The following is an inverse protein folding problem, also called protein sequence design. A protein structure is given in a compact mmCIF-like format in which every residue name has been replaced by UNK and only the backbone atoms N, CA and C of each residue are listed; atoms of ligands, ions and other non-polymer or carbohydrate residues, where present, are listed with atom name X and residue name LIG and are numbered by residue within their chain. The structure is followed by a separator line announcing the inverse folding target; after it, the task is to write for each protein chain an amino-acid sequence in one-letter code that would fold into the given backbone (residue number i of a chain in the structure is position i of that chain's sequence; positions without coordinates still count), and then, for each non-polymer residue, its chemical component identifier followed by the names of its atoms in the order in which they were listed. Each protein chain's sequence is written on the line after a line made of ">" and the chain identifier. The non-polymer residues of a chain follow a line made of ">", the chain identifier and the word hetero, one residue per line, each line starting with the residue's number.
data_IF_168224845617
#
_entry.id   IF_168224845617
#
_cell.length_a   1.000
_cell.length_b   1.000
_cell.length_c   1.000
_cell.angle_alpha   90.00
_cell.angle_beta   90.00
_cell.angle_gamma   90.00
#
_symmetry.space_group_name_H-M   'P 1'
#
loop_
_entity.id
_entity.type
_entity.pdbx_description
1 polymer ?
#
# COMPACT_ATOMS: atom_id res chain seq x y z
N UNK A 1 -12.71 -15.05 -6.86
CA UNK A 1 -11.63 -13.93 -6.58
C UNK A 1 -10.65 -13.99 -6.12
N UNK A 2 -9.45 -13.39 -6.16
CA UNK A 2 -8.50 -13.40 -6.02
C UNK A 2 -7.96 -13.46 -4.65
N UNK A 3 -6.49 -13.69 -4.63
CA UNK A 3 -6.04 -14.50 -3.13
C UNK A 3 -5.82 -13.05 -2.59
N UNK A 4 -5.39 -13.21 -0.97
CA UNK A 4 -5.19 -12.16 0.06
C UNK A 4 -3.99 -11.38 -0.44
N UNK A 5 -2.63 -12.78 -0.88
CA UNK A 5 -1.59 -12.35 -1.26
C UNK A 5 -1.75 -11.60 -2.83
N UNK A 6 -2.47 -11.98 -3.21
CA UNK A 6 -2.52 -10.94 -4.78
C UNK A 6 -3.32 -9.84 -4.56
N UNK A 7 -3.78 -9.10 -3.80
CA UNK A 7 -4.15 -8.19 -3.26
C UNK A 7 -3.16 -7.21 -2.65
N UNK A 8 -2.63 -8.15 -1.49
CA UNK A 8 -1.63 -7.78 -0.84
C UNK A 8 -0.45 -6.76 -2.05
N UNK A 9 -0.13 -7.61 -2.88
CA UNK A 9 1.18 -7.10 -3.39
C UNK A 9 0.68 -6.29 -4.72
N UNK A 10 -0.68 -5.75 -4.95
CA UNK A 10 -1.63 -4.65 -5.56
C UNK A 10 -1.33 -3.78 -5.13
N UNK A 11 -1.73 -3.53 -3.73
CA UNK A 11 -1.75 -2.99 -2.45
C UNK A 11 -0.38 -2.01 -2.21
N UNK A 12 0.64 -3.26 -1.69
CA UNK A 12 1.94 -2.79 -1.77
C UNK A 12 2.46 -1.67 -3.12
N UNK A 13 2.50 -2.44 -3.98
CA UNK A 13 2.54 -1.90 -5.77
C UNK A 13 2.28 -0.37 -5.68
N UNK A 14 0.84 -0.33 -5.84
CA UNK A 14 0.15 1.05 -5.78
C UNK A 14 0.49 1.86 -4.45
N UNK A 15 1.22 1.76 -2.94
CA UNK A 15 1.82 2.15 -2.47
C UNK A 15 3.34 2.91 -2.70
N UNK A 16 3.44 2.00 -3.22
CA UNK A 16 4.91 2.35 -3.40
C UNK A 16 5.23 3.75 -4.47
N UNK A 17 4.70 3.10 -5.61
CA UNK A 17 3.64 4.04 -6.99
C UNK A 17 3.65 5.39 -6.53
N UNK A 18 2.99 5.54 -4.86
CA UNK A 18 2.06 6.57 -4.54
C UNK A 18 3.97 7.62 -3.55
N UNK A 19 4.13 6.49 -3.34
CA UNK A 19 5.39 7.51 -2.73
C UNK A 19 6.35 7.81 -3.25
N UNK A 20 6.53 7.31 -4.70
CA UNK A 20 7.80 7.69 -5.64
C UNK A 20 6.90 9.41 -6.08
N UNK A 21 5.58 9.41 -6.86
CA UNK A 21 4.81 10.48 -6.71
C UNK A 21 4.95 11.46 -6.05
N UNK A 22 5.29 11.39 -4.56
CA UNK A 22 5.08 12.16 -3.59
C UNK A 22 6.51 12.95 -3.65
N UNK A 23 7.56 12.15 -3.63
CA UNK A 23 8.97 12.45 -3.38
C UNK A 23 9.32 13.00 -4.89
N UNK A 24 8.76 12.57 -6.28
CA UNK A 24 9.26 13.50 -7.36
C UNK A 24 7.98 14.70 -7.58
N UNK A 25 7.33 14.93 -6.70
CA UNK A 25 6.69 16.12 -6.63
C UNK A 25 6.80 17.21 -6.51
N UNK A 26 6.69 17.95 -7.48
CA UNK A 26 7.07 19.68 -7.51
C UNK A 26 6.40 20.08 -6.63
N UNK A 27 7.34 21.13 -5.68
CA UNK A 27 6.95 22.21 -4.83
C UNK A 27 7.32 21.52 -3.26
N UNK A 28 6.87 21.93 -2.08
CA UNK A 28 7.20 22.06 -0.98
C UNK A 28 6.84 20.75 -0.74
N UNK A 29 7.08 19.40 0.67
CA UNK A 29 6.67 18.22 1.17
C UNK A 29 5.51 18.64 1.76
N UNK A 30 5.32 19.71 2.53
CA UNK A 30 4.10 20.20 2.68
C UNK A 30 3.16 20.79 2.39
N UNK A 31 3.47 20.75 0.68
CA UNK A 31 1.81 20.76 -0.42
C UNK A 31 1.09 20.33 -0.49
N UNK A 32 0.09 20.40 -0.34
CA UNK A 32 -1.44 19.88 -0.02
C UNK A 32 -2.00 18.66 -0.76
N UNK A 33 -1.17 18.86 -2.22
CA UNK A 33 -0.60 17.21 -2.97
C UNK A 33 0.25 16.37 -2.41
N UNK A 34 1.41 16.80 -1.78
CA UNK A 34 2.47 15.90 -1.69
C UNK A 34 1.70 15.49 -0.72
N UNK A 35 1.16 16.25 0.32
CA UNK A 35 0.71 15.42 1.75
C UNK A 35 -0.34 14.32 1.34
N UNK A 36 -1.49 14.89 0.62
CA UNK A 36 -2.54 13.43 -0.19
C UNK A 36 -1.55 12.12 -0.73
N UNK A 37 -0.72 12.34 -1.35
CA UNK A 37 0.34 11.36 -2.24
C UNK A 37 0.89 10.69 -1.22
N UNK A 38 1.10 11.11 -0.06
CA UNK A 38 1.46 10.59 0.88
C UNK A 38 0.96 9.50 2.20
N UNK A 39 -0.49 10.34 2.28
CA UNK A 39 -1.55 9.80 2.60
C UNK A 39 -2.04 8.26 1.60
N UNK A 40 -2.37 8.82 0.16
CA UNK A 40 -2.58 7.61 0.02
C UNK A 40 -1.78 6.34 -0.14
N UNK A 41 0.21 6.67 0.00
CA UNK A 41 0.94 5.65 -0.04
C UNK A 41 0.67 4.65 1.21
N UNK A 42 0.29 5.53 2.45
CA UNK A 42 0.67 5.21 3.60
C UNK A 42 -1.08 4.21 4.03
N UNK A 43 -1.71 4.66 3.47
CA UNK A 43 -2.87 3.91 3.30
C UNK A 43 -2.86 2.33 2.39
N UNK A 44 -2.79 2.91 1.19
CA UNK A 44 -1.97 1.30 0.83
C UNK A 44 -1.23 0.61 0.86
N UNK A 45 -0.28 1.04 1.71
CA UNK A 45 1.04 0.40 2.07
C UNK A 45 0.38 -0.64 3.51
N UNK A 46 -0.62 0.17 4.48
CA UNK A 46 -1.38 -0.72 5.61
C UNK A 46 -2.23 -1.64 5.41
N UNK A 47 -2.87 -1.63 3.86
CA UNK A 47 -3.45 -2.54 3.91
C UNK A 47 -3.13 -3.92 3.35
N UNK A 48 -1.88 -3.36 2.86
CA UNK A 48 -1.03 -4.25 2.40
C UNK A 48 -0.87 -5.40 2.91
N UNK A 49 0.23 -5.07 3.76
CA UNK A 49 0.34 -5.96 5.34
C UNK A 49 -0.47 -5.86 5.99
N UNK A 50 -2.01 -5.86 6.30
CA UNK A 50 -3.12 -6.61 6.69
C UNK A 50 -3.44 -7.66 5.79
N UNK A 51 -3.17 -7.46 4.39
CA UNK A 51 -3.84 -8.46 3.65
C UNK A 51 -2.81 -10.00 3.61
N UNK A 52 -1.07 -9.50 3.45
CA UNK A 52 -0.39 -10.87 4.06
C UNK A 52 -0.41 -10.99 5.36
N UNK A 53 -0.54 -10.22 6.38
CA UNK A 53 -0.83 -11.22 7.37
C UNK A 53 -2.33 -12.17 7.53
N UNK A 54 -3.36 -11.49 6.80
CA UNK A 54 -4.13 -12.08 6.62
C UNK A 54 -4.10 -13.31 5.49
N UNK A 55 -3.08 -13.56 4.80
CA UNK A 55 -2.98 -14.77 3.98
C UNK A 55 -1.94 -15.90 4.34
N UNK A 56 -1.09 -15.16 5.47
CA UNK A 56 -0.46 -16.18 6.46
C UNK A 56 -1.31 -17.08 7.05
N UNK A 57 -2.49 -16.27 7.75
CA UNK A 57 -3.59 -16.77 8.66
C UNK A 57 -4.02 -17.84 7.96
N UNK A 58 -4.73 -17.85 6.87
CA UNK A 58 -5.34 -18.31 5.75
C UNK A 58 -4.40 -19.83 5.96
N UNK A 59 -3.11 -19.73 5.79
CA UNK A 59 -1.80 -21.07 5.06
C UNK A 59 -2.40 -21.59 6.20
N UNK A 60 -2.52 -21.31 7.72
CA UNK A 60 -1.85 -21.98 8.56
C UNK A 60 -3.26 -22.41 9.12
N UNK A 61 -4.29 -22.18 8.99
CA UNK A 61 -5.74 -23.28 9.11
C UNK A 61 -5.98 -23.78 8.33
N UNK A 62 -5.69 -23.78 6.94
CA UNK A 62 -5.74 -25.13 6.14
C UNK A 62 -4.57 -25.96 6.04
N UNK A 63 -3.80 -26.54 7.26
CA UNK A 63 -2.95 -26.99 7.68
C UNK A 63 -2.95 -27.20 8.87
#
# INVERSE_FOLDING_TARGET
>A
MRSPKFWGAIYLLTGVLFTYLAATSPGSMWSFYTILLMLFAAYNISISFKMFALAGKMKRKDQ
#
